data_IF_328659711726
#
_entry.id   IF_328659711726
#
_cell.length_a   1.000
_cell.length_b   1.000
_cell.length_c   1.000
_cell.angle_alpha   90.00
_cell.angle_beta   90.00
_cell.angle_gamma   90.00
#
_symmetry.space_group_name_H-M   'P 1'
#
loop_
_entity.id
_entity.type
_entity.pdbx_description
1 polymer ?
#
# COMPACT_ATOMS: atom_id res chain seq x y z
N UNK A 1 -16.21 4.00 12.57
CA UNK A 1 -15.49 4.00 11.42
C UNK A 1 -16.54 5.16 10.43
N UNK A 2 -17.82 5.28 10.84
CA UNK A 2 -18.54 6.46 10.24
C UNK A 2 -17.73 7.76 10.45
N UNK A 3 -17.14 8.49 10.64
CA UNK A 3 -16.65 9.84 11.16
C UNK A 3 -15.37 9.68 9.98
N UNK A 4 -14.45 8.92 9.26
CA UNK A 4 -13.51 8.64 8.64
C UNK A 4 -14.64 8.81 7.73
N UNK A 5 -15.03 8.07 7.07
CA UNK A 5 -16.44 8.17 5.81
C UNK A 5 -16.68 9.52 6.01
N UNK A 6 -17.36 10.04 6.25
CA UNK A 6 -18.18 11.23 6.62
C UNK A 6 -16.74 12.55 5.91
N UNK A 7 -15.20 12.44 6.63
CA UNK A 7 -14.52 13.10 6.44
C UNK A 7 -13.92 12.95 5.45
N UNK A 8 -14.07 11.87 4.19
CA UNK A 8 -13.67 11.19 2.83
C UNK A 8 -12.17 10.97 3.49
N UNK A 9 -11.90 9.74 4.61
CA UNK A 9 -10.56 9.88 4.77
C UNK A 9 -10.50 8.24 4.88
N UNK A 10 -11.61 7.61 3.88
CA UNK A 10 -12.13 6.20 4.66
C UNK A 10 -12.33 5.80 2.88
N UNK A 11 -11.43 4.98 2.02
CA UNK A 11 -11.47 4.40 0.66
C UNK A 11 -12.62 4.91 -0.38
N UNK A 12 -12.08 6.68 -0.35
CA UNK A 12 -13.17 7.49 -1.10
C UNK A 12 -13.16 7.70 -2.33
N UNK A 13 -12.02 6.80 -2.82
CA UNK A 13 -11.96 6.99 -4.63
C UNK A 13 -12.22 5.53 -5.31
N UNK A 14 -12.80 4.98 -4.70
CA UNK A 14 -13.12 3.44 -5.15
C UNK A 14 -13.87 3.92 -6.10
N UNK A 15 -13.80 2.69 -7.32
CA UNK A 15 -14.96 3.11 -8.56
C UNK A 15 -16.08 2.02 -8.02
N UNK A 16 -17.21 2.12 -8.59
CA UNK A 16 -18.24 1.77 -8.29
C UNK A 16 -18.64 0.52 -9.24
N UNK A 17 -18.79 -0.73 -9.34
CA UNK A 17 -19.25 -1.96 -10.48
C UNK A 17 -20.32 -2.22 -9.82
N UNK A 18 -21.25 -1.94 -11.54
CA UNK A 18 -22.37 -2.89 -11.09
C UNK A 18 -22.99 -3.36 -13.01
N UNK A 19 -23.78 -4.02 -12.81
CA UNK A 19 -23.96 -4.48 -14.11
C UNK A 19 -23.32 -5.61 -14.48
N UNK A 20 -23.43 -5.33 -15.98
CA UNK A 20 -22.09 -6.46 -16.94
C UNK A 20 -21.14 -6.23 -16.05
N UNK A 21 -20.61 -4.99 -15.39
CA UNK A 21 -19.09 -5.17 -15.17
C UNK A 21 -18.99 -6.02 -14.30
N UNK A 22 -19.57 -6.56 -13.39
CA UNK A 22 -19.60 -7.50 -12.24
C UNK A 22 -19.37 -9.36 -12.99
N UNK A 23 -19.75 -9.61 -14.06
CA UNK A 23 -20.29 -10.29 -15.26
C UNK A 23 -18.33 -10.67 -15.31
N UNK A 24 -17.97 -9.18 -16.21
CA UNK A 24 -16.52 -9.48 -16.87
C UNK A 24 -15.52 -9.87 -14.89
N UNK A 25 -15.74 -8.87 -14.30
CA UNK A 25 -15.14 -9.08 -12.88
C UNK A 25 -15.10 -10.88 -12.63
N UNK A 26 -15.97 -11.38 -12.52
CA UNK A 26 -16.08 -12.52 -12.26
C UNK A 26 -15.45 -13.46 -12.92
N UNK A 27 -15.87 -12.85 -14.53
CA UNK A 27 -14.86 -13.81 -15.53
C UNK A 27 -13.20 -13.82 -15.35
N UNK A 28 -13.06 -12.60 -15.26
CA UNK A 28 -11.46 -12.19 -14.25
C UNK A 28 -11.37 -13.20 -13.24
N UNK A 29 -12.24 -13.27 -12.13
CA UNK A 29 -11.59 -13.88 -10.82
C UNK A 29 -11.53 -15.75 -11.86
N UNK A 30 -12.37 -16.13 -12.20
CA UNK A 30 -12.21 -17.76 -12.79
C UNK A 30 -11.73 -17.50 -13.50
N UNK A 31 -10.73 -17.07 -14.71
CA UNK A 31 -9.46 -17.07 -15.69
C UNK A 31 -8.10 -16.70 -14.38
N UNK A 32 -7.99 -16.43 -13.25
CA UNK A 32 -7.01 -16.45 -12.12
C UNK A 32 -7.27 -17.50 -11.34
N UNK A 33 -8.47 -18.08 -11.28
CA UNK A 33 -8.09 -19.50 -10.74
C UNK A 33 -9.33 -18.75 -9.35
N UNK A 34 -10.00 -18.24 -8.93
CA UNK A 34 -10.71 -17.96 -8.22
C UNK A 34 -12.17 -17.83 -8.03
N UNK A 35 -12.91 -17.81 -6.98
CA UNK A 35 -14.04 -18.15 -6.99
C UNK A 35 -14.76 -16.63 -7.15
N UNK A 36 -16.15 -16.95 -7.77
CA UNK A 36 -16.98 -15.72 -8.67
C UNK A 36 -17.28 -15.34 -6.94
N UNK A 37 -17.89 -13.56 -7.65
CA UNK A 37 -18.30 -13.12 -5.84
C UNK A 37 -19.74 -12.89 -5.98
N UNK A 38 -20.65 -13.15 -5.13
CA UNK A 38 -22.22 -13.29 -5.39
C UNK A 38 -22.23 -12.04 -4.84
N UNK A 39 -21.71 -11.06 -4.87
CA UNK A 39 -22.42 -9.60 -4.72
C UNK A 39 -22.63 -8.39 -6.46
N UNK A 40 -24.00 -8.33 -6.44
CA UNK A 40 -24.22 -7.72 -7.29
C UNK A 40 -23.48 -6.27 -7.91
N UNK A 41 -23.40 -5.72 -6.64
CA UNK A 41 -22.50 -4.34 -6.32
C UNK A 41 -21.97 -4.33 -5.61
N UNK A 42 -20.35 -3.70 -5.79
CA UNK A 42 -18.78 -3.43 -4.99
C UNK A 42 -18.34 -2.02 -5.58
N UNK A 43 -17.17 -1.90 -5.01
CA UNK A 43 -16.43 -1.22 -5.26
C UNK A 43 -14.88 -1.23 -5.79
N UNK A 44 -14.08 -0.80 -6.83
CA UNK A 44 -12.46 -1.62 -6.96
C UNK A 44 -12.06 -0.38 -6.82
N UNK A 45 -10.51 -0.71 -6.45
CA UNK A 45 -9.65 0.27 -6.54
C UNK A 45 -8.86 0.11 -7.54
N UNK A 46 -7.62 1.09 -7.44
CA UNK A 46 -6.74 0.87 -8.88
C UNK A 46 -6.20 -0.73 -9.69
N UNK A 47 -5.86 -1.20 -8.90
CA UNK A 47 -5.03 -2.75 -9.06
C UNK A 47 -6.53 -3.37 -9.12
N UNK A 48 -7.72 -3.36 -9.01
CA UNK A 48 -8.78 -3.95 -8.91
C UNK A 48 -9.19 -4.76 -7.77
N UNK A 49 -8.70 -4.77 -6.92
CA UNK A 49 -9.17 -5.49 -5.29
C UNK A 49 -10.51 -4.34 -4.83
N UNK A 50 -11.17 -5.37 -4.31
CA UNK A 50 -12.29 -4.66 -3.56
C UNK A 50 -12.88 -4.74 -2.17
N UNK A 51 -12.64 -4.18 -1.24
CA UNK A 51 -12.76 -4.34 -0.13
C UNK A 51 -14.29 -5.37 0.39
N UNK A 52 -15.64 -4.70 -0.45
CA UNK A 52 -16.53 -5.58 -0.14
C UNK A 52 -16.07 -7.26 -0.44
N UNK A 53 -15.62 -7.44 -1.55
CA UNK A 53 -15.47 -9.27 -2.22
C UNK A 53 -14.19 -9.58 -1.04
N UNK A 54 -13.26 -8.69 -0.45
CA UNK A 54 -12.43 -9.11 0.58
C UNK A 54 -13.29 -9.65 1.83
N UNK A 55 -13.95 -8.52 1.91
CA UNK A 55 -15.36 -8.75 3.59
C UNK A 55 -15.75 -10.16 3.09
N UNK A 56 -16.21 -10.00 1.89
CA UNK A 56 -17.55 -11.87 1.47
C UNK A 56 -16.22 -13.51 1.80
N UNK A 57 -15.43 -12.79 1.13
CA UNK A 57 -14.11 -14.04 0.95
C UNK A 57 -13.66 -14.46 2.49
N UNK A 58 -13.85 -13.61 3.45
CA UNK A 58 -13.09 -13.57 4.68
C UNK A 58 -11.46 -13.73 4.23
N UNK A 59 -11.36 -12.58 3.57
CA UNK A 59 -9.71 -12.98 2.62
C UNK A 59 -9.49 -11.38 2.33
N UNK A 60 -8.65 -10.80 3.11
CA UNK A 60 -8.47 -9.51 2.26
C UNK A 60 -7.06 -9.37 1.01
N UNK A 61 -6.36 -10.34 0.80
CA UNK A 61 -5.39 -10.67 -0.36
C UNK A 61 -6.18 -12.20 -1.77
N UNK A 62 -7.24 -11.82 -1.45
CA UNK A 62 -8.05 -12.95 -2.32
C UNK A 62 -8.15 -12.83 -3.70
N UNK A 63 -7.03 -11.56 -4.55
CA UNK A 63 -6.61 -11.60 -5.43
C UNK A 63 -5.21 -12.29 -5.54
N UNK A 64 -4.23 -12.92 -4.46
CA UNK A 64 -3.32 -13.42 -4.68
C UNK A 64 -3.33 -14.91 -4.40
N UNK A 65 -2.66 -15.42 -5.35
CA UNK A 65 -2.52 -17.05 -5.01
C UNK A 65 -1.05 -17.42 -4.66
N UNK A 66 -1.60 -17.43 -3.02
CA UNK A 66 -0.38 -17.26 -2.10
C UNK A 66 0.00 -16.27 -2.13
N UNK A 67 1.38 -15.95 -1.37
CA UNK A 67 2.41 -15.02 -0.92
C UNK A 67 3.19 -14.43 -2.28
N UNK A 68 3.39 -14.97 -3.38
CA UNK A 68 4.69 -14.82 -4.45
C UNK A 68 3.66 -14.28 -5.53
N UNK A 69 2.24 -14.69 -6.10
CA UNK A 69 1.89 -14.25 -7.46
C UNK A 69 0.78 -13.34 -6.84
N UNK A 70 1.01 -12.26 -7.08
CA UNK A 70 -0.05 -11.38 -6.59
C UNK A 70 -0.82 -11.16 -8.37
N UNK A 71 -2.11 -10.90 -8.88
CA UNK A 71 -2.68 -10.53 -9.93
C UNK A 71 -3.77 -9.21 -9.83
N UNK A 72 -3.42 -8.77 -11.06
CA UNK A 72 -4.58 -7.47 -10.84
C UNK A 72 -5.68 -7.42 -11.88
N UNK A 73 -6.67 -6.91 -12.05
CA UNK A 73 -7.87 -6.81 -12.74
C UNK A 73 -8.10 -5.54 -13.19
N UNK A 74 -8.28 -5.38 -14.06
CA UNK A 74 -8.67 -4.19 -14.86
C UNK A 74 -10.17 -4.49 -15.90
N UNK A 75 -10.59 -3.56 -15.29
CA UNK A 75 -12.30 -3.74 -15.87
C UNK A 75 -12.44 -2.22 -16.51
N UNK A 76 -12.00 -1.17 -16.26
CA UNK A 76 -12.37 -0.01 -16.75
C UNK A 76 -11.26 0.98 -16.72
N UNK A 77 -10.86 1.81 -17.92
CA UNK A 77 -10.02 3.07 -17.94
C UNK A 77 -10.18 3.75 -16.89
N UNK A 78 -11.25 3.84 -15.91
CA UNK A 78 -11.48 4.91 -14.41
C UNK A 78 -10.02 4.57 -13.40
N UNK A 79 -9.75 3.29 -13.44
CA UNK A 79 -8.55 2.99 -12.44
C UNK A 79 -7.09 3.36 -13.05
N UNK A 80 -7.43 4.03 -13.38
CA UNK A 80 -6.23 4.71 -14.17
C UNK A 80 -5.41 5.92 -13.19
N UNK A 81 -4.96 5.77 -12.08
CA UNK A 81 -4.10 6.83 -11.60
C UNK A 81 -4.78 6.90 -10.10
N UNK A 82 -5.72 6.02 -9.62
CA UNK A 82 -6.52 5.54 -8.50
C UNK A 82 -5.39 5.01 -7.72
N UNK A 83 -6.21 5.08 -6.63
CA UNK A 83 -5.06 4.59 -5.06
C UNK A 83 -5.00 3.38 -5.21
N UNK A 84 -3.99 2.38 -4.81
CA UNK A 84 -3.90 1.13 -4.41
C UNK A 84 -4.22 1.03 -2.86
N UNK A 85 -5.43 0.69 -2.28
CA UNK A 85 -5.49 0.73 -1.04
C UNK A 85 -4.73 -0.30 -0.41
N UNK A 86 -4.57 -1.31 -0.67
CA UNK A 86 -3.75 -2.99 -0.09
C UNK A 86 -3.03 -3.30 -1.00
N UNK A 87 -1.96 -2.36 -1.19
CA UNK A 87 -0.84 -3.24 -2.32
C UNK A 87 0.08 -4.16 -1.82
N UNK A 88 -0.01 -5.46 -2.19
CA UNK A 88 0.67 -6.83 -1.28
C UNK A 88 2.41 -6.13 -1.63
N UNK A 89 2.67 -5.45 -2.51
CA UNK A 89 4.25 -4.46 -2.45
C UNK A 89 3.94 -3.63 -2.70
N UNK A 90 5.35 -2.86 -2.09
CA UNK A 90 4.88 -1.41 -2.03
C UNK A 90 4.81 -0.54 -3.45
N UNK A 91 5.74 -1.34 -4.76
CA UNK A 91 5.89 -0.92 -5.66
C UNK A 91 4.65 -1.23 -6.67
N UNK A 92 3.47 -2.13 -6.33
CA UNK A 92 2.61 -2.53 -7.15
C UNK A 92 1.85 -1.30 -7.31
N UNK A 93 1.59 -0.10 -6.80
CA UNK A 93 1.32 1.54 -7.17
C UNK A 93 2.05 1.86 -8.04
N UNK A 94 2.96 1.52 -8.46
CA UNK A 94 3.76 2.09 -9.45
C UNK A 94 4.17 1.46 -10.91
N UNK A 95 3.71 -0.13 -10.40
CA UNK A 95 3.79 -0.92 -11.56
C UNK A 95 2.17 -0.27 -12.31
N UNK A 96 1.11 -0.25 -11.24
CA UNK A 96 -0.10 0.19 -12.07
C UNK A 96 -0.30 1.62 -12.79
N UNK A 97 0.90 2.87 -12.27
CA UNK A 97 0.89 3.84 -13.19
C UNK A 97 1.90 3.73 -14.26
N UNK A 98 2.52 2.35 -14.09
CA UNK A 98 3.73 2.18 -15.49
C UNK A 98 2.83 1.31 -16.79
N UNK A 99 1.89 0.62 -16.37
CA UNK A 99 0.67 0.04 -16.57
C UNK A 99 0.04 0.85 -17.75
N UNK A 100 -0.54 2.11 -17.07
CA UNK A 100 -1.11 2.66 -17.89
C UNK A 100 -0.54 3.50 -18.51
N UNK A 101 0.70 3.93 -18.12
CA UNK A 101 1.59 5.26 -18.92
C UNK A 101 1.90 4.30 -20.26
N UNK A 102 2.19 3.23 -20.02
CA UNK A 102 2.49 2.48 -21.44
C UNK A 102 1.31 2.18 -22.54
N UNK A 103 0.18 1.60 -21.66
CA UNK A 103 -0.91 1.11 -22.37
C UNK A 103 -2.30 1.65 -22.42
N UNK A 104 -2.35 2.76 -21.41
CA UNK A 104 -3.48 3.81 -21.13
C UNK A 104 -4.19 3.45 -22.56
N UNK A 105 -4.19 3.77 -23.62
CA UNK A 105 -5.33 3.91 -24.76
C UNK A 105 -5.33 2.46 -25.01
N UNK A 106 -4.93 1.89 -25.17
CA UNK A 106 -5.33 0.37 -25.60
C UNK A 106 -6.34 -0.18 -24.42
N UNK A 107 -6.01 -0.12 -23.34
CA UNK A 107 -6.98 -0.42 -21.75
C UNK A 107 -8.01 0.35 -22.08
N UNK A 108 -8.25 1.34 -22.53
CA UNK A 108 -9.15 2.14 -22.45
C UNK A 108 -10.18 1.38 -23.69
N UNK A 109 -9.48 1.18 -24.81
CA UNK A 109 -10.57 0.87 -26.07
C UNK A 109 -10.66 -0.86 -25.90
N UNK A 110 -9.75 -1.68 -25.21
CA UNK A 110 -10.49 -3.39 -24.42
C UNK A 110 -11.14 -3.33 -23.38
N UNK A 111 -11.33 -2.33 -22.68
CA UNK A 111 -12.21 -2.12 -21.34
C UNK A 111 -13.75 -2.14 -22.02
N UNK A 112 -13.70 -1.34 -22.78
CA UNK A 112 -15.49 -1.29 -23.52
C UNK A 112 -15.96 -2.45 -23.64
N UNK A 113 -15.34 -3.46 -23.90
CA UNK A 113 -16.07 -4.32 -24.29
C UNK A 113 -15.90 -6.16 -23.51
N UNK A 114 -14.38 -5.15 -23.24
CA UNK A 114 -13.57 -6.85 -22.10
C UNK A 114 -13.57 -6.15 -21.02
N UNK A 115 -12.24 -7.04 -20.31
CA UNK A 115 -11.48 -6.42 -19.42
C UNK A 115 -9.96 -7.38 -19.34
N UNK A 116 -9.20 -7.00 -18.49
CA UNK A 116 -7.94 -7.58 -18.64
C UNK A 116 -7.49 -7.80 -17.25
N UNK A 117 -6.73 -9.48 -17.28
CA UNK A 117 -6.49 -9.73 -16.06
C UNK A 117 -4.56 -9.48 -15.98
N UNK A 118 -4.33 -8.96 -15.39
CA UNK A 118 -2.84 -8.40 -15.32
C UNK A 118 -2.14 -9.80 -14.09
N UNK A 119 -1.18 -10.24 -14.56
CA UNK A 119 -0.46 -11.30 -13.90
C UNK A 119 1.56 -10.98 -14.03
N UNK A 120 1.51 -11.06 -12.24
CA UNK A 120 2.79 -10.42 -11.91
C UNK A 120 3.58 -11.27 -11.73
N UNK A 121 4.35 -12.11 -12.94
CA UNK A 121 5.09 -12.68 -12.56
C UNK A 121 6.51 -12.32 -12.16
N UNK A 122 7.27 -13.22 -11.29
CA UNK A 122 8.60 -12.59 -10.42
C UNK A 122 9.59 -13.74 -10.92
N UNK A 123 9.38 -15.21 -11.73
CA UNK A 123 9.87 -16.12 -11.81
C UNK A 123 9.93 -17.22 -10.33
N UNK A 124 9.20 -17.08 -9.50
CA UNK A 124 8.93 -17.30 -8.27
C UNK A 124 7.76 -18.41 -8.53
N UNK A 125 7.59 -19.33 -8.72
CA UNK A 125 6.31 -20.35 -8.23
C UNK A 125 5.83 -20.35 -7.12
N UNK A 126 6.54 -20.13 -5.94
CA UNK A 126 5.82 -20.22 -4.39
C UNK A 126 7.37 -19.88 -3.49
N UNK A 127 6.77 -19.12 -2.58
CA UNK A 127 8.09 -19.08 -1.32
C UNK A 127 8.44 -20.38 -0.31
N UNK A 128 9.08 -21.07 -0.67
CA UNK A 128 10.03 -21.82 0.58
C UNK A 128 10.07 -21.00 1.89
N UNK A 129 11.16 -20.57 1.56
CA UNK A 129 11.96 -19.55 2.72
C UNK A 129 11.93 -18.10 2.93
N UNK A 130 11.57 -17.58 4.07
CA UNK A 130 11.84 -16.43 4.42
C UNK A 130 12.42 -15.49 3.40
N UNK A 131 13.81 -15.83 2.94
CA UNK A 131 14.56 -14.80 2.84
C UNK A 131 14.50 -15.34 0.95
N UNK A 132 13.78 -16.02 0.36
CA UNK A 132 12.99 -16.15 -1.18
C UNK A 132 12.99 -14.67 -1.95
N UNK A 133 12.41 -14.00 -0.51
CA UNK A 133 11.69 -12.80 -1.23
C UNK A 133 13.04 -11.70 -1.56
N UNK A 134 14.13 -11.82 -1.13
CA UNK A 134 15.56 -11.40 -1.75
C UNK A 134 15.57 -11.65 -3.37
N UNK A 135 14.68 -12.32 -3.81
CA UNK A 135 14.75 -13.01 -5.40
C UNK A 135 14.27 -12.10 -6.39
N UNK A 136 13.41 -11.23 -5.55
CA UNK A 136 12.25 -10.23 -6.32
C UNK A 136 13.83 -9.50 -6.85
N UNK A 137 13.40 -9.26 -8.52
CA UNK A 137 13.92 -8.17 -8.79
C UNK A 137 13.32 -7.32 -9.92
N UNK A 138 13.23 -7.96 -10.81
CA UNK A 138 12.62 -8.17 -11.55
C UNK A 138 10.76 -8.49 -12.30
N UNK A 139 9.92 -8.21 -12.20
CA UNK A 139 8.48 -8.92 -12.06
C UNK A 139 8.35 -8.11 -13.91
N UNK A 140 7.86 -9.58 -14.21
CA UNK A 140 7.11 -9.93 -15.90
C UNK A 140 5.94 -9.52 -15.68
N UNK A 141 5.15 -8.45 -16.21
CA UNK A 141 3.67 -8.12 -16.77
C UNK A 141 3.06 -8.66 -17.94
N UNK A 142 2.40 -9.86 -17.03
CA UNK A 142 1.83 -10.38 -18.13
C UNK A 142 0.36 -10.06 -18.40
N UNK A 143 -0.27 -9.92 -19.98
CA UNK A 143 -1.84 -9.46 -19.73
C UNK A 143 -2.60 -10.62 -20.53
N UNK A 144 -3.77 -10.72 -19.76
CA UNK A 144 -4.48 -11.62 -20.07
C UNK A 144 -6.04 -11.22 -20.35
N UNK A 145 -6.40 -11.33 -21.85
CA UNK A 145 -7.75 -10.16 -22.20
C UNK A 145 -8.77 -11.95 -21.72
N UNK A 146 -9.83 -11.25 -21.21
CA UNK A 146 -11.32 -12.20 -20.73
C UNK A 146 -11.99 -12.49 -22.34
N UNK A 147 -12.14 -13.76 -22.48
CA UNK A 147 -12.80 -14.82 -23.86
C UNK A 147 -11.93 -14.69 -24.69
N UNK A 148 -11.00 -14.47 -24.65
CA UNK A 148 -9.23 -14.77 -25.84
C UNK A 148 -9.81 -13.69 -26.87
N UNK A 149 -10.38 -12.45 -26.80
CA UNK A 149 -10.48 -11.78 -28.04
C UNK A 149 -9.23 -11.29 -28.73
N UNK A 150 -8.12 -11.90 -28.18
CA UNK A 150 -6.90 -11.84 -29.17
C UNK A 150 -7.10 -12.94 -30.10
N UNK A 151 -7.68 -14.87 -29.98
CA UNK A 151 -7.68 -15.33 -30.81
C UNK A 151 -9.32 -14.96 -31.87
N UNK A 152 -10.11 -14.70 -30.89
CA UNK A 152 -11.02 -14.19 -31.70
C UNK A 152 -10.99 -13.50 -32.86
N UNK A 153 -9.94 -12.55 -32.68
CA UNK A 153 -9.68 -10.83 -33.63
C UNK A 153 -9.07 -12.27 -34.90
N UNK A 154 -7.88 -13.32 -34.71
CA UNK A 154 -7.38 -14.07 -35.87
C UNK A 154 -8.54 -14.78 -36.34
N UNK A 155 -9.18 -15.73 -35.53
CA UNK A 155 -10.13 -16.00 -36.39
C UNK A 155 -11.00 -14.79 -37.46
N UNK A 156 -11.58 -13.69 -36.81
CA UNK A 156 -12.55 -12.59 -37.46
C UNK A 156 -11.15 -12.40 -39.16
N UNK A 157 -10.16 -12.50 -38.57
CA UNK A 157 -8.92 -11.67 -39.57
C UNK A 157 -8.86 -13.22 -40.93
N UNK A 158 -8.62 -14.15 -40.35
CA UNK A 158 -8.91 -15.50 -41.23
C UNK A 158 -9.80 -15.86 -41.92
N UNK A 159 -11.14 -14.93 -41.75
CA UNK A 159 -12.59 -15.46 -42.08
C UNK A 159 -12.55 -14.23 -43.26
N UNK A 160 -12.48 -13.28 -42.72
CA UNK A 160 -12.09 -11.84 -44.14
C UNK A 160 -11.09 -11.97 -45.19
N UNK A 161 -9.82 -13.26 -44.73
CA UNK A 161 -8.98 -13.29 -46.07
C UNK A 161 -9.44 -14.54 -46.64
N UNK A 162 -10.42 -15.52 -45.90
CA UNK A 162 -11.35 -16.59 -46.47
C UNK A 162 -12.23 -16.13 -47.68
N UNK A 163 -12.70 -14.55 -47.33
CA UNK A 163 -14.25 -14.10 -47.83
C UNK A 163 -13.43 -13.57 -49.21
N UNK A 164 -12.44 -13.19 -49.11
CA UNK A 164 -11.51 -12.05 -50.24
C UNK A 164 -10.72 -13.23 -51.19
N UNK A 165 -10.59 -14.55 -51.05
CA UNK A 165 -10.15 -15.23 -51.43
C UNK A 165 -11.05 -15.60 -52.67
N UNK A 166 -10.64 -15.88 -53.79
CA UNK A 166 -12.02 -16.55 -55.20
C UNK A 166 -13.25 -15.71 -55.26
N UNK A 167 -14.02 -16.69 -55.30
CA UNK A 167 -14.89 -16.55 -55.45
C UNK A 167 -15.97 -16.48 -53.92
N UNK A 168 -15.46 -16.68 -52.80
CA UNK A 168 -16.17 -16.63 -51.74
C UNK A 168 -17.02 -15.66 -51.24
N UNK A 169 -16.95 -14.42 -51.93
CA UNK A 169 -17.72 -13.79 -51.97
C UNK A 169 -18.99 -13.44 -52.20
N UNK A 170 -19.24 -14.47 -52.93
CA UNK A 170 -21.13 -14.62 -52.80
C UNK A 170 -21.50 -15.65 -52.24
N UNK A 171 -20.88 -16.84 -51.39
CA UNK A 171 -20.67 -17.48 -50.15
C UNK A 171 -22.08 -17.17 -49.23
N UNK A 172 -22.99 -16.86 -49.25
CA UNK A 172 -24.15 -16.61 -47.96
C UNK A 172 -23.20 -17.50 -46.53
N UNK A 173 -22.47 -18.39 -46.40
CA UNK A 173 -22.37 -19.31 -45.06
C UNK A 173 -21.39 -18.60 -44.82
N UNK A 174 -20.22 -17.94 -45.63
CA UNK A 174 -19.40 -16.90 -45.24
C UNK A 174 -20.10 -15.42 -44.36
N UNK A 175 -20.51 -14.98 -45.07
CA UNK A 175 -21.59 -14.19 -44.83
C UNK A 175 -22.31 -14.19 -43.43
N UNK A 176 -22.62 -15.30 -43.17
CA UNK A 176 -23.34 -15.31 -42.04
C UNK A 176 -22.31 -15.62 -40.82
N UNK A 177 -21.31 -16.50 -41.17
CA UNK A 177 -20.43 -16.45 -40.09
C UNK A 177 -19.59 -15.11 -39.61
N UNK A 178 -19.30 -14.05 -40.48
CA UNK A 178 -18.58 -12.96 -40.18
C UNK A 178 -19.77 -12.03 -39.52
N UNK A 179 -21.02 -12.02 -40.25
CA UNK A 179 -22.47 -11.52 -39.38
C UNK A 179 -22.63 -11.64 -38.43
N UNK A 180 -22.20 -13.02 -37.56
CA UNK A 180 -22.12 -13.84 -36.34
C UNK A 180 -21.35 -13.64 -35.37
N UNK A 181 -20.09 -13.55 -35.96
CA UNK A 181 -18.88 -13.27 -35.11
C UNK A 181 -18.85 -11.64 -34.83
N UNK A 182 -19.44 -11.00 -35.97
CA UNK A 182 -19.62 -9.06 -35.84
C UNK A 182 -20.94 -9.12 -34.91
N UNK A 183 -21.87 -9.69 -34.21
CA UNK A 183 -22.96 -9.69 -33.37
C UNK A 183 -22.26 -9.94 -32.20
N UNK A 184 -21.79 -10.66 -32.16
CA UNK A 184 -20.92 -11.79 -31.13
C UNK A 184 -19.86 -10.85 -29.94
N UNK A 185 -19.47 -10.06 -31.12
CA UNK A 185 -18.02 -9.78 -30.30
C UNK A 185 -17.72 -8.06 -31.25
N UNK A 186 -18.28 -7.90 -31.78
CA UNK A 186 -18.12 -6.56 -32.40
C UNK A 186 -17.40 -6.73 -33.31
N UNK A 187 -16.48 -5.52 -34.54
CA UNK A 187 -15.70 -5.73 -35.46
C UNK A 187 -14.28 -5.40 -34.77
N UNK A 188 -13.28 -6.39 -34.62
CA UNK A 188 -12.18 -6.51 -33.84
C UNK A 188 -10.87 -6.05 -35.09
N UNK A 189 -11.01 -6.01 -36.64
CA UNK A 189 -9.77 -6.03 -37.68
C UNK A 189 -9.13 -4.56 -37.59
N UNK A 190 -9.76 -3.73 -36.94
CA UNK A 190 -8.89 -2.27 -36.84
C UNK A 190 -8.21 -2.26 -35.36
N UNK A 191 -8.56 -3.16 -34.14
CA UNK A 191 -8.64 -2.92 -33.32
C UNK A 191 -7.17 -3.35 -32.65
N UNK A 192 -6.20 -2.41 -32.31
CA UNK A 192 -5.06 -2.83 -31.24
C UNK A 192 -5.25 -3.59 -30.21
N UNK A 193 -5.28 -4.95 -30.03
CA UNK A 193 -4.98 -5.71 -28.79
C UNK A 193 -4.09 -5.82 -28.23
N UNK A 194 -3.06 -5.80 -28.68
CA UNK A 194 -1.40 -6.20 -28.63
C UNK A 194 -0.78 -5.67 -27.62
N UNK A 195 -1.12 -5.93 -26.26
CA UNK A 195 -0.39 -5.77 -24.92
C UNK A 195 0.69 -6.47 -24.72
N UNK A 196 1.77 -6.05 -25.23
CA UNK A 196 3.30 -6.49 -25.05
C UNK A 196 3.37 -6.76 -23.58
N UNK A 197 4.08 -7.87 -23.00
CA UNK A 197 4.58 -7.98 -21.93
C UNK A 197 5.52 -6.89 -21.76
N UNK A 198 5.59 -6.11 -20.05
CA UNK A 198 6.46 -4.90 -19.58
C UNK A 198 7.18 -5.62 -18.32
N UNK A 199 8.43 -5.32 -18.25
CA UNK A 199 9.51 -5.64 -16.81
C UNK A 199 9.75 -4.44 -16.33
N UNK A 200 9.59 -4.93 -15.12
CA UNK A 200 9.37 -3.80 -13.88
C UNK A 200 10.78 -3.73 -12.69
N UNK A 201 11.84 -3.66 -12.85
CA UNK A 201 12.45 -3.40 -12.02
C UNK A 201 12.71 -2.96 -11.16
N UNK A 202 12.37 -3.30 -9.68
CA UNK A 202 12.64 -3.06 -8.23
C UNK A 202 13.51 -3.30 -7.34
N UNK A 203 13.95 -2.55 -6.43
CA UNK A 203 14.92 -1.88 -5.73
C UNK A 203 14.45 -2.04 -4.01
N UNK A 204 14.52 -1.79 -3.12
CA UNK A 204 14.19 -1.22 -2.23
C UNK A 204 12.63 -1.33 -1.69
N UNK A 205 12.22 -2.25 -1.18
CA UNK A 205 10.45 -2.22 -0.92
C UNK A 205 9.88 -2.86 0.09
N UNK A 206 8.83 -2.96 0.36
CA UNK A 206 8.21 -3.71 1.30
C UNK A 206 7.19 -4.77 0.93
N UNK A 207 7.36 -5.89 1.69
CA UNK A 207 6.06 -6.86 1.15
C UNK A 207 5.12 -7.86 2.25
N UNK A 208 4.03 -8.16 2.11
CA UNK A 208 3.16 -8.38 3.02
C UNK A 208 3.32 -9.78 3.20
N UNK A 209 4.27 -10.87 2.59
CA UNK A 209 4.40 -12.24 2.51
C UNK A 209 5.38 -11.83 4.27
N UNK A 210 5.15 -13.61 4.29
CA UNK A 210 5.47 -13.42 5.41
C UNK A 210 5.13 -12.63 6.84
N UNK A 211 3.95 -12.02 6.64
CA UNK A 211 3.44 -11.22 7.99
C UNK A 211 3.88 -10.13 7.59
N UNK A 212 4.75 -9.28 7.10
CA UNK A 212 5.69 -8.26 6.64
C UNK A 212 7.21 -8.57 6.47
N UNK A 213 7.50 -7.69 5.68
CA UNK A 213 8.78 -7.72 5.71
C UNK A 213 9.39 -6.53 4.60
N UNK A 214 10.92 -6.43 5.18
CA UNK A 214 10.78 -4.53 4.75
C UNK A 214 12.23 -5.33 3.92
N UNK A 215 12.73 -4.58 2.91
CA UNK A 215 13.74 -5.25 2.05
C UNK A 215 14.64 -4.19 1.41
N UNK A 216 15.69 -3.32 2.11
CA UNK A 216 16.59 -2.31 1.57
C UNK A 216 17.79 -2.93 1.25
N UNK A 217 17.94 -2.80 -0.06
CA UNK A 217 19.00 -3.10 -0.95
C UNK A 217 20.31 -2.29 -1.29
N UNK A 218 19.96 -0.90 -1.79
CA UNK A 218 20.71 0.39 -2.10
C UNK A 218 21.48 0.93 -1.25
N UNK A 219 21.98 -0.26 0.12
CA UNK A 219 22.75 0.61 1.00
C UNK A 219 24.36 -0.57 0.92
N UNK A 220 25.27 0.07 1.69
CA UNK A 220 26.09 -0.76 1.87
C UNK A 220 26.42 -2.80 1.91
N UNK A 221 25.31 -2.97 2.95
CA UNK A 221 24.79 -4.58 2.83
C UNK A 221 23.58 -4.27 3.08
N UNK A 222 22.90 -5.12 2.14
CA UNK A 222 21.07 -5.33 2.32
C UNK A 222 21.15 -5.49 3.69
N UNK A 223 19.81 -4.94 3.89
CA UNK A 223 19.13 -5.11 5.51
C UNK A 223 17.51 -5.84 5.19
N UNK A 224 16.95 -6.81 5.69
CA UNK A 224 15.96 -7.40 6.00
C UNK A 224 15.13 -7.05 7.11
N UNK A 225 14.34 -6.50 7.08
CA UNK A 225 13.27 -6.28 8.39
C UNK A 225 12.38 -7.47 8.24
N UNK A 226 11.99 -7.89 9.59
CA UNK A 226 10.65 -8.64 9.54
C UNK A 226 9.82 -7.93 11.02
N UNK A 227 8.59 -8.05 10.42
CA UNK A 227 7.45 -7.88 11.24
C UNK A 227 6.90 -8.79 12.16
N UNK A 228 7.25 -10.29 11.85
CA UNK A 228 6.51 -11.34 12.42
C UNK A 228 7.84 -11.68 13.37
N UNK A 229 7.60 -12.32 14.13
CA UNK A 229 8.91 -12.86 15.07
C UNK A 229 9.39 -14.20 14.66
N UNK A 230 8.09 -15.45 14.30
CA UNK A 230 8.46 -16.37 13.80
C UNK A 230 8.88 -16.72 12.39
N UNK A 231 8.56 -15.88 11.60
CA UNK A 231 9.62 -15.67 10.71
C UNK A 231 10.82 -15.10 10.56
N UNK A 232 11.44 -14.05 11.55
CA UNK A 232 12.39 -13.42 11.52
C UNK A 232 13.44 -14.48 12.45
N UNK A 233 12.67 -15.37 12.97
CA UNK A 233 13.37 -16.87 13.84
C UNK A 233 13.92 -17.59 12.72
N UNK A 234 13.11 -18.07 11.78
CA UNK A 234 13.83 -18.54 10.38
C UNK A 234 14.20 -18.36 9.64
N UNK A 235 14.45 -16.95 9.27
CA UNK A 235 15.18 -16.25 8.43
C UNK A 235 17.45 -16.29 8.85
N UNK A 236 16.80 -15.96 9.95
CA UNK A 236 18.63 -15.96 10.79
C UNK A 236 18.80 -17.32 11.14
N UNK A 237 18.80 -18.28 10.60
CA UNK A 237 19.20 -19.67 10.69
C UNK A 237 20.00 -19.84 9.58
N UNK A 238 19.37 -18.83 8.04
CA UNK A 238 20.02 -19.07 7.05
C UNK A 238 21.27 -17.93 6.97
N UNK A 239 22.24 -18.72 6.48
CA UNK A 239 23.55 -18.33 6.27
C UNK A 239 24.36 -18.33 4.93
N UNK A 240 23.29 -18.33 3.68
CA UNK A 240 23.43 -18.63 2.64
C UNK A 240 23.42 -17.08 1.67
N UNK A 241 22.69 -16.30 2.39
CA UNK A 241 22.80 -14.71 1.88
C UNK A 241 23.65 -13.72 3.16
N UNK A 242 24.47 -12.78 2.15
CA UNK A 242 25.17 -11.92 2.75
C UNK A 242 24.33 -10.52 3.26
N UNK A 243 23.23 -10.91 4.18
CA UNK A 243 22.57 -9.98 4.48
C UNK A 243 22.37 -9.66 6.00
N UNK A 244 21.91 -8.23 6.55
CA UNK A 244 21.87 -8.04 8.28
C UNK A 244 20.56 -8.30 8.49
N UNK A 245 19.74 -8.98 9.17
CA UNK A 245 18.75 -9.27 9.85
C UNK A 245 17.54 -8.56 10.95
N UNK A 246 16.69 -8.51 10.65
CA UNK A 246 16.51 -7.33 11.73
C UNK A 246 14.99 -8.42 12.18
N UNK A 247 14.77 -8.04 13.53
CA UNK A 247 13.24 -7.61 13.87
C UNK A 247 12.80 -6.72 14.13
N UNK A 248 11.99 -5.63 13.38
CA UNK A 248 10.73 -4.67 13.85
C UNK A 248 11.33 -3.66 14.99
N UNK A 249 11.20 -4.94 16.31
CA UNK A 249 11.43 -4.58 17.62
C UNK A 249 12.86 -4.14 17.94
N UNK A 250 13.31 -4.54 17.43
CA UNK A 250 14.92 -4.95 18.09
C UNK A 250 15.50 -2.96 17.71
N UNK A 251 16.18 -2.71 19.08
CA UNK A 251 16.78 -1.58 19.53
C UNK A 251 17.63 -1.47 18.48
N UNK A 252 18.62 -2.21 17.73
CA UNK A 252 19.79 -2.28 17.42
C UNK A 252 19.34 -2.17 16.00
N UNK A 253 18.40 -2.51 15.15
CA UNK A 253 17.63 -1.89 13.93
C UNK A 253 17.95 -0.50 13.99
N UNK A 254 17.43 0.46 14.79
CA UNK A 254 17.30 2.22 14.71
C UNK A 254 18.59 2.67 14.66
N UNK A 255 19.84 1.76 15.48
CA UNK A 255 21.01 2.04 15.71
C UNK A 255 21.77 1.95 13.96
N UNK A 256 22.00 1.05 13.45
CA UNK A 256 22.09 0.75 12.17
C UNK A 256 21.60 1.82 10.93
N UNK A 257 20.16 1.77 11.13
CA UNK A 257 19.69 2.79 10.08
C UNK A 257 20.22 4.25 10.42
N UNK A 258 20.68 4.88 11.48
CA UNK A 258 21.69 6.25 11.62
C UNK A 258 22.98 5.50 11.20
N UNK A 259 23.51 4.84 11.50
CA UNK A 259 25.16 4.16 11.18
C UNK A 259 25.19 4.09 9.71
N UNK A 260 24.34 3.71 9.01
CA UNK A 260 24.27 3.67 7.38
C UNK A 260 23.56 5.19 6.25
N UNK A 261 23.45 6.14 7.61
CA UNK A 261 22.65 7.45 7.01
C UNK A 261 21.28 7.09 6.06
N UNK A 262 21.07 5.79 6.69
CA UNK A 262 19.00 5.43 6.09
C UNK A 262 18.19 6.94 6.46
N UNK A 263 18.62 6.89 8.02
CA UNK A 263 17.83 7.67 9.10
C UNK A 263 18.71 8.92 9.53
N UNK A 264 17.83 10.00 9.63
CA UNK A 264 18.81 11.00 10.80
C UNK A 264 17.40 12.11 11.94
N UNK A 265 18.11 12.19 12.94
CA UNK A 265 17.37 13.03 13.72
C UNK A 265 17.72 14.64 14.25
N UNK A 266 17.46 15.54 14.78
CA UNK A 266 17.67 16.71 15.10
C UNK A 266 16.63 17.34 15.95
N UNK A 267 17.30 16.74 17.17
CA UNK A 267 16.22 16.97 18.40
C UNK A 267 15.88 18.60 18.33
N UNK A 268 16.88 19.63 18.12
CA UNK A 268 16.55 20.97 18.32
C UNK A 268 15.82 22.01 16.89
N UNK A 269 16.11 21.05 15.95
CA UNK A 269 15.28 21.49 15.03
C UNK A 269 13.15 21.09 15.12
N UNK A 270 13.47 19.51 15.52
CA UNK A 270 12.07 18.86 15.34
C UNK A 270 11.55 19.23 16.41
N UNK A 271 11.64 20.18 17.63
CA UNK A 271 11.18 20.52 18.46
C UNK A 271 10.11 21.87 18.26
N UNK A 272 10.83 22.59 17.20
CA UNK A 272 10.22 23.39 16.20
C UNK A 272 9.03 22.79 15.40
N UNK A 273 9.17 21.90 15.09
CA UNK A 273 8.10 21.32 14.05
C UNK A 273 6.39 21.05 14.43
N UNK A 274 5.78 21.53 13.67
CA UNK A 274 4.22 20.82 13.43
C UNK A 274 4.37 19.11 13.79
N UNK A 275 5.26 18.71 13.22
CA UNK A 275 5.34 16.98 13.67
C UNK A 275 5.58 17.08 15.10
N UNK A 276 6.52 17.41 15.35
CA UNK A 276 6.72 17.09 17.07
C UNK A 276 5.29 17.78 18.06
N UNK A 277 4.70 18.93 17.48
CA UNK A 277 3.10 19.23 18.51
C UNK A 277 2.27 17.89 18.43
N UNK A 278 2.12 17.99 17.29
CA UNK A 278 1.46 16.41 16.91
C UNK A 278 1.29 15.51 17.85
N UNK A 279 3.09 14.96 17.86
CA UNK A 279 3.78 13.26 18.38
C UNK A 279 3.47 13.62 20.14
N UNK A 280 3.44 14.83 20.19
CA UNK A 280 3.62 15.71 22.19
C UNK A 280 2.08 15.55 22.15
N UNK A 281 1.02 15.92 21.22
CA UNK A 281 -0.66 16.01 21.81
C UNK A 281 -1.33 14.07 21.51
N UNK A 282 -0.32 14.02 21.01
CA UNK A 282 -1.02 12.22 20.86
C UNK A 282 -0.10 11.69 22.19
N UNK A 283 0.96 11.68 22.28
CA UNK A 283 1.98 11.02 24.01
C UNK A 283 0.46 11.53 24.56
N UNK A 284 0.31 12.78 25.01
CA UNK A 284 -0.43 13.44 25.81
C UNK A 284 -1.63 12.68 26.44
N UNK A 285 -2.64 12.38 25.04
CA UNK A 285 -3.61 12.00 24.86
C UNK A 285 -4.11 10.67 25.20
N UNK A 286 -3.23 9.72 25.58
CA UNK A 286 -2.58 8.66 25.87
C UNK A 286 -2.94 8.60 27.24
N UNK A 287 -2.59 9.24 28.14
CA UNK A 287 -2.45 9.38 29.75
C UNK A 287 -3.53 10.19 29.88
N UNK A 288 -4.36 10.88 29.16
CA UNK A 288 -5.90 11.29 29.53
C UNK A 288 -7.33 10.40 29.86
N UNK A 289 -7.26 10.18 30.79
CA UNK A 289 -8.41 8.54 31.39
C UNK A 289 -9.58 10.08 31.97
N UNK A 290 -10.67 9.84 30.86
CA UNK A 290 -11.97 9.92 31.21
C UNK A 290 -11.87 11.44 31.39
N UNK A 291 -11.20 12.70 30.57
CA UNK A 291 -11.37 14.05 31.07
C UNK A 291 -12.30 14.76 31.37
N UNK A 292 -12.92 15.59 31.93
CA UNK A 292 -13.94 16.63 32.33
C UNK A 292 -14.00 17.14 30.92
N UNK A 293 -13.28 17.83 30.15
CA UNK A 293 -13.51 18.35 29.08
C UNK A 293 -13.14 17.46 27.77
N UNK A 294 -13.65 17.49 26.32
CA UNK A 294 -13.41 16.58 25.16
C UNK A 294 -11.80 16.81 25.07
N UNK A 295 -11.35 15.42 24.82
CA UNK A 295 -9.64 15.36 24.33
C UNK A 295 -10.01 16.56 23.45
N UNK A 296 -10.54 16.30 22.11
CA UNK A 296 -10.12 17.57 21.18
C UNK A 296 -10.05 19.14 21.85
N UNK A 297 -10.78 19.65 22.39
CA UNK A 297 -10.63 20.70 23.15
C UNK A 297 -9.57 20.87 24.00
N UNK A 298 -9.20 19.84 24.81
CA UNK A 298 -7.72 20.03 25.60
C UNK A 298 -6.58 20.21 25.01
N UNK A 299 -6.29 19.23 23.56
CA UNK A 299 -5.03 18.97 22.50
C UNK A 299 -5.70 20.45 21.64
N UNK A 300 -6.40 21.56 21.81
CA UNK A 300 -6.39 22.32 20.63
C UNK A 300 -6.35 23.89 21.36
N UNK A 301 -6.91 23.91 22.57
CA UNK A 301 -6.63 25.08 23.49
C UNK A 301 -5.70 24.82 24.62
N UNK A 302 -4.47 25.99 24.39
CA UNK A 302 -3.03 26.33 25.42
C UNK A 302 -3.13 26.06 26.76
N UNK A 303 -4.31 26.73 27.28
CA UNK A 303 -4.70 26.59 28.54
C UNK A 303 -4.77 25.44 29.28
N UNK A 304 -5.91 24.90 28.50
CA UNK A 304 -6.68 23.45 28.96
C UNK A 304 -5.49 22.54 29.02
N UNK A 305 -4.77 22.05 27.71
CA UNK A 305 -3.18 21.74 27.88
C UNK A 305 -2.26 22.03 28.72
N UNK A 306 -2.21 23.26 29.15
CA UNK A 306 -1.52 23.23 30.58
C UNK A 306 -1.69 22.79 31.78
N UNK A 307 -2.87 23.39 31.62
CA UNK A 307 -3.83 22.70 33.13
C UNK A 307 -4.24 21.28 33.45
N UNK A 308 -4.12 20.33 31.98
CA UNK A 308 -4.34 18.82 32.07
C UNK A 308 -2.51 18.07 32.31
N UNK A 309 -1.64 19.02 31.40
CA UNK A 309 -0.53 18.39 31.60
C UNK A 309 -0.26 19.06 32.93
N UNK A 310 -0.19 19.44 34.07
CA UNK A 310 0.02 19.95 34.81
C UNK A 310 -1.14 19.16 36.13
N UNK A 311 -2.20 18.19 35.83
CA UNK A 311 -2.57 17.31 36.48
C UNK A 311 -2.34 16.08 36.41
N UNK A 312 -1.08 15.27 35.22
CA UNK A 312 -1.11 13.91 35.29
C UNK A 312 0.44 14.14 35.96
N UNK A 313 0.60 12.48 36.84
CA UNK A 313 1.41 12.48 37.57
C UNK A 313 2.98 12.55 36.88
N UNK A 314 3.60 12.84 37.83
CA UNK A 314 5.05 13.51 37.98
C UNK A 314 6.07 12.26 36.21
N UNK A 315 5.66 10.87 36.10
CA UNK A 315 6.27 9.96 35.25
C UNK A 315 5.87 10.53 34.13
N UNK A 316 4.15 10.32 33.67
CA UNK A 316 3.93 10.84 32.82
C UNK A 316 4.01 12.14 31.97
N UNK A 317 3.76 12.79 32.96
CA UNK A 317 4.52 14.29 32.40
C UNK A 317 6.21 14.29 31.77
N UNK A 318 6.97 13.74 32.27
CA UNK A 318 8.22 13.51 32.49
C UNK A 318 8.49 12.87 30.92
N UNK A 319 7.55 11.70 30.17
CA UNK A 319 7.37 11.51 28.77
C UNK A 319 7.04 12.33 27.96
N UNK A 320 5.93 12.59 28.25
CA UNK A 320 5.31 13.85 27.37
C UNK A 320 6.35 15.12 26.90
N UNK A 321 6.98 15.68 28.49
CA UNK A 321 7.79 16.81 28.01
C UNK A 321 9.16 16.24 28.17
N UNK A 322 9.88 15.18 26.98
CA UNK A 322 10.68 14.56 27.90
C UNK A 322 12.10 15.27 26.62
N UNK A 323 11.55 15.22 25.56
CA UNK A 323 12.84 16.10 24.34
C UNK A 323 12.89 17.63 24.76
N UNK A 324 12.17 18.28 25.40
CA UNK A 324 12.27 20.13 26.18
C UNK A 324 13.13 20.07 27.06
N UNK A 325 12.88 18.86 28.04
CA UNK A 325 13.52 18.32 28.99
C UNK A 325 15.10 17.86 28.97
N UNK A 326 15.16 17.43 27.98
CA UNK A 326 16.91 16.63 28.05
C UNK A 326 17.07 18.04 26.78
N UNK A 327 16.72 18.94 26.38
CA UNK A 327 17.99 19.88 25.74
C UNK A 327 17.93 20.97 26.84
N UNK A 328 16.53 21.08 27.60
CA UNK A 328 17.33 21.70 28.77
C UNK A 328 18.32 21.77 29.73
N UNK A 329 18.26 20.27 30.21
CA UNK A 329 19.55 19.74 30.41
C UNK A 329 20.67 20.36 30.03
N UNK A 330 20.97 19.54 28.48
CA UNK A 330 22.08 19.79 27.87
C UNK A 330 22.55 21.66 27.51
N UNK A 331 21.67 22.22 27.91
CA UNK A 331 22.09 23.36 28.50
C UNK A 331 23.10 23.55 29.51
N UNK A 332 22.95 22.84 30.43
CA UNK A 332 23.21 23.14 31.92
C UNK A 332 24.70 22.06 31.96
N UNK A 333 24.42 20.77 31.09
CA UNK A 333 25.14 19.67 31.36
C UNK A 333 25.50 18.98 29.94
N UNK A 334 26.71 18.43 29.35
CA UNK A 334 26.65 17.34 28.43
C UNK A 334 26.88 15.91 28.62
N UNK A 335 26.48 15.79 30.01
CA UNK A 335 26.97 14.56 30.72
C UNK A 335 25.53 13.62 30.50
N UNK A 336 24.01 13.78 30.03
CA UNK A 336 23.45 13.10 29.86
C UNK A 336 23.02 12.49 28.47
N UNK A 337 22.97 11.37 28.72
CA UNK A 337 22.02 10.77 27.49
C UNK A 337 21.24 10.97 26.75
N UNK A 338 20.64 10.88 25.67
CA UNK A 338 19.75 10.77 25.23
C UNK A 338 18.86 9.76 25.67
N UNK A 339 19.10 8.61 25.93
CA UNK A 339 18.45 7.27 26.81
C UNK A 339 18.03 7.41 27.85
N UNK A 340 18.60 8.63 28.69
CA UNK A 340 18.60 8.35 30.42
C UNK A 340 17.41 9.38 30.30
N UNK A 341 16.96 9.98 29.79
CA UNK A 341 15.12 11.38 29.33
C UNK A 341 14.53 11.02 29.10
N UNK A 342 14.95 10.62 27.21
CA UNK A 342 13.64 10.37 26.12
C UNK A 342 13.33 8.91 26.02
N UNK A 343 12.23 9.28 26.63
CA UNK A 343 11.76 7.25 26.15
C UNK A 343 11.87 7.24 24.73
N UNK A 344 12.28 5.79 25.10
CA UNK A 344 12.83 4.88 23.41
C UNK A 344 11.85 5.54 21.96
N UNK A 345 10.91 5.04 22.73
CA UNK A 345 9.54 5.24 21.61
C UNK A 345 9.28 6.20 20.95
N UNK A 346 9.38 7.45 21.89
CA UNK A 346 9.11 9.04 21.66
C UNK A 346 10.40 9.01 20.75
N UNK A 347 11.34 8.81 21.02
CA UNK A 347 12.67 8.84 20.43
C UNK A 347 12.95 8.17 19.18
N UNK A 348 12.43 7.23 18.84
CA UNK A 348 12.14 6.44 17.76
C UNK A 348 11.52 7.26 16.52
N UNK A 349 9.99 7.82 16.99
CA UNK A 349 9.49 8.28 16.35
C UNK A 349 9.69 9.85 15.91
N UNK A 350 10.62 10.61 15.96
CA UNK A 350 11.26 12.09 16.17
C UNK A 350 12.30 11.54 15.14
N UNK A 351 12.71 10.51 14.46
CA UNK A 351 13.43 9.90 13.29
C UNK A 351 12.69 10.06 12.13
N UNK A 352 13.95 10.50 10.79
CA UNK A 352 13.39 10.81 9.82
C UNK A 352 13.75 10.20 8.52
N UNK A 353 13.77 9.76 7.36
CA UNK A 353 14.73 9.36 6.45
C UNK A 353 15.13 10.75 5.99
N UNK A 354 16.81 10.05 6.00
CA UNK A 354 17.74 11.30 5.41
C UNK A 354 17.49 11.82 3.90
N UNK A 355 17.60 12.78 3.89
CA UNK A 355 17.55 13.48 2.95
C UNK A 355 18.22 13.56 1.49
N UNK A 356 19.16 12.26 1.40
CA UNK A 356 20.12 11.76 0.16
C UNK A 356 19.32 10.65 -0.31
N UNK A 357 18.41 9.93 0.69
CA UNK A 357 17.50 8.86 -0.29
C UNK A 357 16.22 9.77 -1.55
N UNK A 358 16.36 8.87 -2.57
CA UNK A 358 15.05 9.42 -3.60
C UNK A 358 13.78 9.22 -2.76
N UNK A 359 12.74 9.80 -3.07
CA UNK A 359 11.44 10.25 -2.61
C UNK A 359 10.78 8.71 -2.39
N UNK A 360 11.16 7.71 -3.22
CA UNK A 360 10.26 6.37 -3.11
C UNK A 360 11.00 5.39 -1.55
N UNK A 361 12.47 5.40 -1.55
CA UNK A 361 12.73 5.37 -0.26
C UNK A 361 13.06 5.82 0.66
N UNK A 362 12.71 7.26 0.33
CA UNK A 362 12.15 7.98 1.51
C UNK A 362 10.94 7.55 1.96
N UNK A 363 9.81 7.26 1.07
CA UNK A 363 8.08 6.91 1.39
C UNK A 363 8.13 5.38 2.58
N UNK A 364 9.66 4.52 1.60
CA UNK A 364 9.47 3.11 3.05
C UNK A 364 10.11 3.11 3.56
N UNK A 365 11.63 4.18 4.21
CA UNK A 365 11.88 4.04 5.46
C UNK A 365 10.07 5.00 6.55
N UNK A 366 10.14 5.95 5.37
CA UNK A 366 8.68 6.50 6.57
C UNK A 366 7.83 5.37 6.89
N UNK A 367 7.31 4.42 6.15
CA UNK A 367 6.64 3.41 6.46
C UNK A 367 6.95 2.41 7.53
N UNK A 368 8.53 2.24 7.44
CA UNK A 368 9.20 1.67 8.42
C UNK A 368 9.25 2.26 9.97
N UNK A 369 9.70 3.77 9.91
CA UNK A 369 9.39 4.22 10.99
C UNK A 369 8.06 4.34 11.81
N UNK A 370 7.17 4.23 11.16
CA UNK A 370 5.79 4.66 11.26
C UNK A 370 5.55 3.33 12.29
N UNK A 371 5.75 2.14 11.71
CA UNK A 371 5.77 0.62 11.81
C UNK A 371 6.59 0.47 13.31
N UNK A 372 7.79 1.21 13.24
CA UNK A 372 8.52 0.99 14.45
C UNK A 372 8.05 1.64 16.22
N UNK A 373 7.63 3.17 15.73
CA UNK A 373 6.94 3.62 16.59
C UNK A 373 6.02 4.99 16.28
N UNK A 374 4.60 4.38 16.04
CA UNK A 374 2.76 5.09 15.53
C UNK A 374 2.37 6.33 16.76
N UNK A 375 3.60 6.84 16.59
CA UNK A 375 3.16 8.70 17.59
C UNK A 375 2.97 9.37 16.55
N UNK A 376 2.86 9.83 15.31
CA UNK A 376 2.18 10.47 14.53
C UNK A 376 1.18 10.23 13.99
N UNK A 377 -0.25 10.64 14.30
CA UNK A 377 -1.29 10.27 13.54
C UNK A 377 -1.31 10.41 11.92
N UNK A 378 -0.60 11.68 11.87
CA UNK A 378 -1.23 12.08 10.29
C UNK A 378 0.23 11.05 8.91
N UNK A 379 1.69 10.62 9.58
CA UNK A 379 2.19 9.78 9.00
C UNK A 379 1.86 8.20 9.32
N UNK A 380 1.18 7.79 10.16
CA UNK A 380 0.54 6.99 10.69
C UNK A 380 -0.46 6.41 9.64
N UNK A 381 -1.34 7.62 9.19
CA UNK A 381 -2.21 7.91 7.97
C UNK A 381 -1.90 7.44 6.68
N UNK A 382 -0.50 8.27 6.49
CA UNK A 382 -0.45 8.13 4.95
C UNK A 382 0.29 7.09 5.12
N UNK A 383 0.91 6.17 5.48
CA UNK A 383 2.06 4.95 5.73
C UNK A 383 1.50 3.55 6.16
N UNK A 384 0.88 3.74 7.04
CA UNK A 384 0.12 2.56 7.74
C UNK A 384 -1.44 2.59 7.62
N UNK A 385 -2.10 2.79 6.77
CA UNK A 385 -4.33 2.95 6.99
C UNK A 385 -4.42 2.02 7.51
N UNK A 386 -4.39 0.84 7.56
CA UNK A 386 -4.25 -0.82 8.04
C UNK A 386 -4.68 -0.53 9.45
N UNK A 387 -3.24 -0.71 10.13
CA UNK A 387 -2.76 -0.56 11.89
C UNK A 387 -3.89 0.88 12.09
N UNK A 388 -3.60 2.29 11.59
CA UNK A 388 -4.18 3.15 12.07
C UNK A 388 -5.56 2.87 11.48
N UNK A 389 -6.48 2.27 10.71
CA UNK A 389 -7.89 2.04 10.88
C UNK A 389 -8.22 0.96 11.75
N UNK A 390 -7.29 0.20 12.20
CA UNK A 390 -8.05 -0.91 13.74
C UNK A 390 -7.61 -0.17 14.76
N UNK A 391 -6.10 0.75 14.92
CA UNK A 391 -6.45 1.38 16.28
C UNK A 391 -7.29 2.68 16.64
N UNK A 392 -8.00 3.53 15.73
CA UNK A 392 -8.60 4.26 15.29
C UNK A 392 -10.08 3.65 15.83
N UNK A 393 -10.88 2.49 15.74
CA UNK A 393 -11.52 1.88 16.06
C UNK A 393 -11.73 1.99 17.60
N UNK A 394 -10.35 1.46 18.56
CA UNK A 394 -10.57 1.84 19.83
C UNK A 394 -10.51 3.29 20.95
N UNK A 395 -9.82 3.78 19.82
CA UNK A 395 -10.02 5.99 20.42
C UNK A 395 -11.47 6.30 20.91
N UNK A 396 -11.25 7.05 21.95
CA UNK A 396 -12.16 8.44 22.16
C UNK A 396 -12.97 8.89 21.31
N UNK A 397 -14.09 9.22 21.16
CA UNK A 397 -14.72 9.60 20.09
C UNK A 397 -14.75 11.11 19.89
N UNK A 398 -14.12 12.16 21.29
CA UNK A 398 -13.43 13.35 21.15
C UNK A 398 -12.32 13.06 20.30
N UNK A 399 -11.43 12.14 20.70
CA UNK A 399 -9.60 11.99 20.08
C UNK A 399 -10.07 11.50 18.84
N UNK A 400 -10.61 11.21 18.47
CA UNK A 400 -11.11 10.65 16.99
C UNK A 400 -11.70 11.96 16.22
N UNK A 401 -12.24 12.90 16.73
CA UNK A 401 -12.16 14.44 16.38
C UNK A 401 -11.14 14.98 15.72
N UNK A 402 -10.42 14.98 17.00
CA UNK A 402 -9.05 15.85 16.90
C UNK A 402 -8.28 15.29 15.79
N UNK A 403 -7.69 13.97 15.52
CA UNK A 403 -7.18 13.34 14.69
C UNK A 403 -7.75 13.40 13.09
N UNK A 404 -9.06 13.15 12.86
CA UNK A 404 -9.72 13.71 11.64
C UNK A 404 -9.53 15.25 11.25
N UNK A 405 -9.47 16.29 12.55
CA UNK A 405 -9.25 17.24 12.01
C UNK A 405 -7.73 17.45 11.43
N UNK A 406 -6.87 17.07 12.41
CA UNK A 406 -5.69 16.74 12.02
C UNK A 406 -4.97 16.36 10.58
N UNK A 407 -5.54 15.26 10.55
CA UNK A 407 -5.34 14.79 9.26
C UNK A 407 -6.07 15.51 8.04
N UNK A 408 -7.17 16.21 7.75
CA UNK A 408 -8.00 17.00 6.78
C UNK A 408 -7.16 18.30 6.59
N UNK A 409 -7.14 19.16 8.10
CA UNK A 409 -6.03 20.29 7.73
C UNK A 409 -4.40 20.09 7.19
N UNK A 410 -4.41 18.44 6.77
CA UNK A 410 -3.02 18.55 5.66
C UNK A 410 -2.42 17.56 5.03
N UNK A 411 -4.26 17.69 4.26
CA UNK A 411 -4.16 16.79 3.23
C UNK A 411 -4.66 17.72 2.36
#
# INVERSE_FOLDING_TARGET
>A
MDKLKQANLYRSELIPVSGKLVERYNKCLVKLGFIETKLKTFSIDGIGWSPEIAEEKENNSYLNNGEANPHGIIISPLQKGKPVYLPFHTFDRDIMKFVFKIHGEKIKDITRDSAICLDFDQGIDAFYEPLDVLKYNNIAIHFHLIDNLDKIKDEQLKLVETFNRDNNFIDETIHKKLLDSAKSYGDLRNRDLNLHELQFTTDSFYTRAFGGVYILRDFITPIVVFEDEKWYKEAIKDTNYEVLIYHIQQPELMDKLRDHVIIEYDLEKVVKTKRYERIKKFEMAQYLNKPQHPIKDILNDPILYKSYLNKLDIESRKKVMSVERYLEKLETSNQFKIADIVDLKLFEALHQPHSSLDAKHQDLIWKLLVNVSAKDVLFWYWYDKEAFYSSFKTWDDSFKDWVIETISNNI
#
